data_IF_567110403207
#
_entry.id   IF_567110403207
#
_cell.length_a   1.000
_cell.length_b   1.000
_cell.length_c   1.000
_cell.angle_alpha   90.00
_cell.angle_beta   90.00
_cell.angle_gamma   90.00
#
_symmetry.space_group_name_H-M   'P 1'
#
loop_
_entity.id
_entity.type
_entity.pdbx_description
1 polymer ?
#
# COMPACT_ATOMS: atom_id res chain seq x y z
N UNK A 1 -1.19 2.93 32.74
CA UNK A 1 -0.63 2.17 31.57
C UNK A 1 1.17 2.73 31.03
N UNK A 2 1.72 1.82 30.74
CA UNK A 2 3.28 2.20 30.15
C UNK A 2 3.35 2.44 28.91
N UNK A 3 4.09 3.44 28.33
CA UNK A 3 4.26 3.47 27.05
C UNK A 3 5.82 2.04 26.69
N UNK A 4 5.34 1.69 25.37
CA UNK A 4 6.42 1.01 24.99
C UNK A 4 8.00 1.23 24.45
N UNK A 5 8.70 0.76 25.14
CA UNK A 5 10.19 1.73 25.08
C UNK A 5 10.49 1.99 23.18
N UNK A 6 9.73 1.05 22.18
CA UNK A 6 9.84 1.90 20.83
C UNK A 6 8.48 2.38 20.71
N UNK A 7 8.06 3.58 21.69
CA UNK A 7 6.88 4.30 21.35
C UNK A 7 7.78 5.27 20.89
N UNK A 8 6.99 6.14 19.69
CA UNK A 8 7.45 6.93 18.94
C UNK A 8 8.13 8.64 19.43
N UNK A 9 7.42 8.83 20.41
CA UNK A 9 7.49 10.41 20.95
C UNK A 9 8.67 9.45 22.48
N UNK A 10 10.24 9.87 21.99
CA UNK A 10 10.99 10.00 23.20
C UNK A 10 10.99 9.98 24.52
N UNK A 11 10.23 11.15 24.48
CA UNK A 11 9.68 11.82 26.19
C UNK A 11 8.95 10.76 26.73
N UNK A 12 8.23 9.57 26.08
CA UNK A 12 7.22 9.36 26.57
C UNK A 12 7.59 7.26 26.39
N UNK A 13 8.61 7.65 25.61
CA UNK A 13 9.03 5.83 25.72
C UNK A 13 9.37 4.92 27.30
N UNK A 14 9.08 4.01 27.63
CA UNK A 14 8.96 3.22 28.80
C UNK A 14 8.26 4.10 29.79
N UNK A 15 7.72 4.71 29.55
CA UNK A 15 7.18 5.87 31.33
C UNK A 15 5.93 5.00 31.59
N UNK A 16 5.49 5.23 32.85
CA UNK A 16 4.51 4.83 33.32
C UNK A 16 3.69 6.34 33.01
N UNK A 17 2.60 6.34 32.37
CA UNK A 17 1.36 7.55 32.38
C UNK A 17 0.26 7.25 32.61
N UNK A 18 -0.24 7.85 33.32
CA UNK A 18 -1.67 8.36 34.18
C UNK A 18 -2.69 9.14 33.16
N UNK A 19 -3.37 8.67 32.14
CA UNK A 19 -4.34 9.56 31.47
C UNK A 19 -5.48 9.87 32.54
N UNK A 20 -5.80 10.91 32.53
CA UNK A 20 -7.19 11.43 33.12
C UNK A 20 -8.44 11.79 31.91
N UNK A 21 -8.78 10.35 31.50
CA UNK A 21 -9.90 9.98 30.77
C UNK A 21 -11.35 10.57 31.50
N UNK A 22 -11.64 11.52 30.80
CA UNK A 22 -13.02 11.73 30.95
C UNK A 22 -13.97 11.51 29.71
N UNK A 23 -14.65 10.42 30.28
CA UNK A 23 -15.17 9.36 29.40
C UNK A 23 -16.95 10.50 29.32
N UNK A 24 -16.87 10.66 28.00
CA UNK A 24 -18.11 11.71 27.67
C UNK A 24 -19.51 10.63 27.24
N UNK A 25 -19.51 10.20 26.70
CA UNK A 25 -20.12 9.45 25.81
C UNK A 25 -19.65 8.06 25.45
N UNK A 26 -20.46 6.91 25.85
CA UNK A 26 -20.64 5.40 25.11
C UNK A 26 -21.16 5.18 24.33
N UNK A 27 -21.33 5.01 23.12
CA UNK A 27 -21.66 4.19 22.09
C UNK A 27 -21.61 3.26 21.52
N UNK A 28 -22.81 2.36 21.27
CA UNK A 28 -22.57 0.82 20.98
C UNK A 28 -23.07 0.76 19.46
N UNK A 29 -21.84 0.21 18.84
CA UNK A 29 -22.43 -0.26 17.10
C UNK A 29 -23.65 -0.71 16.93
N UNK A 30 -25.08 -0.77 16.76
CA UNK A 30 -26.10 -1.29 16.58
C UNK A 30 -26.30 -1.74 14.79
N UNK A 31 -26.47 -2.73 14.64
CA UNK A 31 -26.42 -3.05 13.02
C UNK A 31 -27.70 -2.57 12.14
N UNK A 32 -27.34 -1.27 11.39
CA UNK A 32 -28.78 -1.14 11.09
C UNK A 32 -29.41 -1.94 9.74
N UNK A 33 -30.84 -1.98 9.96
CA UNK A 33 -31.73 -2.66 8.96
C UNK A 33 -30.96 -2.21 7.90
N UNK A 34 -31.20 -3.71 7.03
CA UNK A 34 -31.12 -3.25 5.39
C UNK A 34 -32.20 -3.15 4.64
N UNK A 35 -32.38 -1.78 4.68
CA UNK A 35 -33.39 -1.03 4.25
C UNK A 35 -32.74 -0.35 3.05
N UNK A 36 -33.61 -0.19 1.93
CA UNK A 36 -34.15 0.77 0.72
C UNK A 36 -32.94 1.95 0.68
N UNK A 37 -33.12 2.66 1.92
CA UNK A 37 -31.90 3.97 2.09
C UNK A 37 -30.93 3.38 2.20
N UNK A 38 -30.45 3.05 3.20
CA UNK A 38 -28.97 2.11 3.60
C UNK A 38 -28.44 1.44 2.68
N UNK A 39 -29.44 0.99 1.62
CA UNK A 39 -28.66 0.37 0.72
C UNK A 39 -28.26 1.02 -0.73
N UNK A 40 -29.08 2.38 -1.05
CA UNK A 40 -29.13 3.26 -1.95
C UNK A 40 -27.35 3.97 -1.80
N UNK A 41 -27.06 4.31 -0.42
CA UNK A 41 -25.85 4.57 -0.26
C UNK A 41 -24.78 3.98 -0.49
N UNK A 42 -25.00 2.57 -1.06
CA UNK A 42 -23.81 1.70 -1.29
C UNK A 42 -23.98 1.46 -2.81
N UNK A 43 -24.20 2.60 -3.54
CA UNK A 43 -24.66 2.89 -5.27
C UNK A 43 -25.40 1.49 -5.81
N UNK A 44 -26.54 0.95 -5.32
CA UNK A 44 -27.35 -0.14 -5.29
C UNK A 44 -28.79 0.87 -5.51
N UNK A 45 -29.06 1.47 -6.77
CA UNK A 45 -30.19 2.39 -6.71
C UNK A 45 -31.31 1.42 -6.80
N UNK A 46 -31.48 0.13 -7.05
CA UNK A 46 -33.26 -0.53 -6.81
C UNK A 46 -33.02 -0.71 -4.95
N UNK A 47 -32.33 -0.38 -4.17
CA UNK A 47 -32.71 -0.63 -2.81
C UNK A 47 -32.70 -2.08 -2.28
N UNK A 48 -32.53 -2.70 -2.81
CA UNK A 48 -32.40 -4.32 -2.59
C UNK A 48 -31.29 -5.11 -2.09
N UNK A 49 -31.43 -6.05 -1.36
CA UNK A 49 -30.65 -6.64 -0.28
C UNK A 49 -29.85 -7.98 -1.78
N UNK A 50 -30.33 -8.18 -2.53
CA UNK A 50 -30.15 -8.96 -3.35
C UNK A 50 -29.00 -8.02 -4.37
N UNK A 51 -29.88 -6.72 -4.77
CA UNK A 51 -28.54 -5.62 -5.64
C UNK A 51 -27.13 -5.45 -4.74
N UNK A 52 -27.34 -5.04 -3.60
CA UNK A 52 -26.42 -5.08 -2.45
C UNK A 52 -25.08 -6.42 -2.44
N UNK A 53 -26.31 -7.64 -2.58
CA UNK A 53 -25.14 -8.78 -2.34
C UNK A 53 -24.43 -9.07 -3.87
N UNK A 54 -24.89 -8.71 -4.68
CA UNK A 54 -24.27 -8.86 -5.99
C UNK A 54 -23.16 -7.90 -6.04
N UNK A 55 -23.49 -7.01 -5.79
CA UNK A 55 -22.41 -5.43 -6.18
C UNK A 55 -21.98 -5.45 -5.07
N UNK A 56 -21.60 -6.58 -3.53
CA UNK A 56 -20.68 -6.82 -2.67
C UNK A 56 -19.86 -7.90 -4.06
N UNK A 57 -20.35 -8.81 -4.20
CA UNK A 57 -20.07 -10.51 -4.66
C UNK A 57 -19.07 -9.60 -5.97
N UNK A 58 -19.57 -8.50 -7.09
CA UNK A 58 -18.71 -8.59 -8.10
C UNK A 58 -17.25 -7.85 -7.80
N UNK A 59 -17.52 -6.79 -6.70
CA UNK A 59 -15.95 -6.06 -5.83
C UNK A 59 -15.77 -7.59 -5.16
N UNK A 60 -15.52 -8.00 -4.69
CA UNK A 60 -15.12 -9.35 -4.11
C UNK A 60 -14.47 -9.73 -5.43
N UNK A 61 -15.15 -10.20 -6.28
CA UNK A 61 -13.91 -11.34 -7.46
C UNK A 61 -13.36 -10.36 -8.02
N UNK A 62 -13.74 -8.83 -8.74
CA UNK A 62 -12.62 -7.96 -9.09
C UNK A 62 -11.46 -7.92 -8.10
N UNK A 63 -11.88 -7.78 -7.25
CA UNK A 63 -10.35 -7.96 -6.03
C UNK A 63 -9.78 -9.39 -6.40
N UNK A 64 -10.71 -10.24 -5.75
CA UNK A 64 -9.36 -11.41 -6.07
C UNK A 64 -9.03 -12.36 -6.98
N UNK A 65 -9.80 -11.77 -8.39
CA UNK A 65 -8.97 -11.80 -9.41
C UNK A 65 -7.92 -10.77 -9.71
N UNK A 66 -7.75 -9.77 -9.35
CA UNK A 66 -6.20 -9.07 -9.03
C UNK A 66 -5.68 -9.38 -8.48
N UNK A 67 -6.05 -10.23 -6.98
CA UNK A 67 -5.30 -10.67 -5.79
C UNK A 67 -4.34 -11.88 -6.83
N UNK A 68 -5.27 -13.12 -7.25
CA UNK A 68 -4.24 -13.97 -7.75
C UNK A 68 -3.36 -13.41 -8.91
N UNK A 69 -3.75 -12.80 -9.79
CA UNK A 69 -3.03 -11.88 -11.40
C UNK A 69 -1.52 -11.40 -10.07
N UNK A 70 -1.74 -10.46 -8.98
CA UNK A 70 -1.16 -9.80 -8.38
C UNK A 70 0.33 -11.04 -8.02
N UNK A 71 -0.77 -12.33 -7.45
CA UNK A 71 0.47 -13.36 -6.81
C UNK A 71 1.08 -13.93 -7.47
N UNK A 72 0.79 -14.28 -8.39
CA UNK A 72 1.01 -15.23 -9.99
C UNK A 72 2.33 -14.44 -10.33
N UNK A 73 2.31 -13.41 -11.02
CA UNK A 73 2.74 -11.96 -11.16
C UNK A 73 4.05 -11.87 -10.03
N UNK A 74 3.64 -12.08 -9.13
CA UNK A 74 4.89 -11.74 -8.19
C UNK A 74 6.01 -12.96 -8.01
N UNK A 75 5.41 -14.01 -7.94
CA UNK A 75 5.57 -15.25 -7.92
C UNK A 75 7.29 -15.22 -9.35
N UNK A 76 6.54 -15.06 -10.48
CA UNK A 76 6.95 -15.17 -11.66
C UNK A 76 8.45 -14.44 -11.50
N UNK A 77 7.95 -12.78 -11.21
CA UNK A 77 9.30 -11.96 -11.10
C UNK A 77 10.48 -12.39 -9.90
N UNK A 78 9.60 -12.89 -8.82
CA UNK A 78 10.57 -13.25 -7.73
C UNK A 78 11.54 -14.38 -8.29
N UNK A 79 10.80 -15.23 -8.87
CA UNK A 79 12.06 -16.56 -9.55
C UNK A 79 12.81 -16.14 -10.50
N UNK A 80 12.39 -14.81 -11.85
CA UNK A 80 13.38 -14.37 -12.28
C UNK A 80 14.10 -13.68 -11.93
N UNK A 81 14.05 -12.74 -10.41
CA UNK A 81 15.61 -12.37 -9.93
C UNK A 81 16.07 -13.31 -9.33
N UNK A 82 15.88 -14.08 -8.25
CA UNK A 82 16.12 -15.09 -8.27
C UNK A 82 17.37 -16.28 -8.85
N UNK A 83 16.90 -15.92 -10.33
CA UNK A 83 17.54 -17.21 -10.89
C UNK A 83 18.90 -16.17 -11.90
N UNK A 84 18.92 -15.02 -11.69
CA UNK A 84 19.50 -13.67 -12.67
C UNK A 84 19.98 -12.93 -11.64
N UNK A 85 21.33 -13.08 -11.12
CA UNK A 85 21.65 -12.10 -10.23
C UNK A 85 22.43 -10.81 -11.70
N UNK A 86 22.16 -9.72 -11.52
CA UNK A 86 22.39 -9.02 -12.38
C UNK A 86 23.34 -7.65 -11.91
N UNK A 87 24.29 -7.28 -12.12
CA UNK A 87 24.56 -5.78 -11.82
C UNK A 87 23.95 -4.91 -11.81
N UNK A 88 23.57 -3.79 -11.27
CA UNK A 88 23.00 -2.68 -11.94
C UNK A 88 23.67 -1.19 -11.59
N UNK A 89 24.14 -0.92 -12.46
CA UNK A 89 24.50 0.68 -12.09
C UNK A 89 23.84 1.50 -11.49
N UNK A 90 25.12 1.98 -10.21
CA UNK A 90 24.22 2.91 -9.70
C UNK A 90 23.56 4.17 -10.06
N UNK A 91 23.98 4.83 -10.86
CA UNK A 91 23.08 5.84 -11.78
C UNK A 91 21.59 5.21 -11.83
N UNK A 92 21.36 4.38 -12.39
CA UNK A 92 19.72 3.36 -12.35
C UNK A 92 18.98 3.64 -11.20
N UNK A 93 19.88 3.01 -10.21
CA UNK A 93 19.35 2.86 -8.76
C UNK A 93 18.74 4.53 -8.32
N UNK A 94 19.92 5.07 -8.60
CA UNK A 94 20.08 6.86 -8.01
C UNK A 94 18.51 7.30 -8.77
N UNK A 95 18.46 7.23 -9.95
CA UNK A 95 17.38 7.69 -11.11
C UNK A 95 16.25 6.87 -10.51
N UNK A 96 15.95 6.15 -10.41
CA UNK A 96 14.94 5.22 -9.75
C UNK A 96 14.40 5.84 -7.81
N UNK A 97 15.12 6.12 -7.28
CA UNK A 97 15.31 6.52 -6.17
C UNK A 97 14.42 7.94 -6.30
N UNK A 98 14.74 8.56 -6.92
CA UNK A 98 13.89 10.34 -7.16
C UNK A 98 12.60 9.96 -7.96
N UNK A 99 12.18 9.24 -8.33
CA UNK A 99 10.84 8.84 -8.38
C UNK A 99 10.39 8.18 -7.73
N UNK A 100 10.57 7.43 -7.04
CA UNK A 100 10.03 6.90 -6.01
C UNK A 100 9.82 7.89 -4.86
N UNK A 101 10.93 8.92 -4.42
CA UNK A 101 10.70 10.27 -3.78
C UNK A 101 9.70 11.27 -3.98
N UNK A 102 9.76 11.39 -5.49
CA UNK A 102 8.65 12.29 -5.85
C UNK A 102 7.02 11.27 -5.95
N UNK A 103 7.01 10.08 -6.02
CA UNK A 103 5.85 9.57 -5.45
C UNK A 103 5.64 9.27 -4.34
N UNK A 104 6.30 9.18 -3.01
CA UNK A 104 6.04 9.34 -1.79
C UNK A 104 5.93 10.99 -1.26
N UNK A 105 5.79 12.04 -1.81
CA UNK A 105 6.16 13.25 -1.68
C UNK A 105 4.38 13.30 -2.06
N UNK A 106 4.24 12.87 -3.33
CA UNK A 106 2.64 13.56 -3.93
C UNK A 106 1.78 12.29 -2.99
N UNK A 107 2.08 11.37 -2.32
CA UNK A 107 0.92 10.44 -1.77
C UNK A 107 0.69 10.90 -0.16
N UNK A 108 1.92 11.77 0.50
CA UNK A 108 1.56 12.56 1.57
C UNK A 108 1.00 14.04 1.75
N UNK A 109 0.90 14.44 0.23
CA UNK A 109 0.70 16.06 -0.16
C UNK A 109 1.63 16.95 0.44
N UNK A 110 2.91 15.65 0.24
CA UNK A 110 4.10 17.14 0.25
C UNK A 110 4.38 17.53 -1.16
N UNK A 111 4.85 18.67 -1.34
CA UNK A 111 5.71 19.81 -2.32
C UNK A 111 7.43 19.07 -2.40
N UNK A 112 8.07 18.86 -3.71
CA UNK A 112 9.25 18.55 -4.41
C UNK A 112 10.43 18.65 -3.98
N UNK A 113 10.53 19.83 -2.68
CA UNK A 113 11.44 20.37 -1.95
C UNK A 113 11.71 19.00 -0.80
N UNK A 114 10.60 18.64 -0.18
CA UNK A 114 9.99 17.45 0.65
C UNK A 114 10.44 16.13 0.51
N UNK A 115 10.28 16.07 -1.31
CA UNK A 115 10.17 14.31 -1.60
C UNK A 115 12.52 14.06 -1.54
N UNK A 116 12.89 15.29 -1.69
CA UNK A 116 14.41 15.27 -1.78
C UNK A 116 14.79 15.20 -0.38
N UNK A 117 14.32 15.37 0.46
CA UNK A 117 14.78 15.49 1.79
C UNK A 117 14.56 14.30 2.53
N UNK A 118 13.46 12.84 1.91
CA UNK A 118 13.60 11.94 2.28
C UNK A 118 14.70 11.24 2.51
N UNK A 119 15.19 10.20 3.38
CA UNK A 119 16.28 9.78 3.39
C UNK A 119 16.36 8.08 2.25
N UNK A 120 17.24 8.15 1.37
CA UNK A 120 17.47 7.40 0.55
C UNK A 120 17.26 5.91 1.02
N UNK A 121 17.93 5.64 2.14
CA UNK A 121 17.60 3.88 2.56
C UNK A 121 16.37 3.56 2.65
N UNK A 122 15.78 4.65 2.91
CA UNK A 122 13.84 4.07 2.78
C UNK A 122 13.24 3.93 1.39
N UNK A 123 14.19 3.84 0.43
CA UNK A 123 14.12 3.71 -1.27
C UNK A 123 14.67 2.72 -1.92
N UNK A 124 15.78 2.60 -1.64
CA UNK A 124 17.29 1.41 -1.99
C UNK A 124 16.76 0.31 -2.33
N UNK A 125 16.63 -0.08 -1.39
CA UNK A 125 16.15 -2.05 -1.54
C UNK A 125 14.99 -2.15 -2.81
N UNK A 126 13.83 -0.67 -2.65
CA UNK A 126 12.78 -0.80 -3.19
C UNK A 126 13.07 -0.46 -5.10
N UNK A 127 14.02 0.43 -5.24
CA UNK A 127 14.65 0.94 -6.20
C UNK A 127 15.48 -0.11 -7.05
N UNK A 128 16.48 -0.72 -6.04
CA UNK A 128 17.20 -1.52 -7.15
C UNK A 128 16.24 -3.08 -7.25
N UNK A 129 15.09 -3.43 -6.61
CA UNK A 129 14.29 -4.59 -7.45
C UNK A 129 13.80 -3.96 -8.48
N UNK A 130 13.19 -2.74 -8.38
CA UNK A 130 12.15 -2.00 -9.57
C UNK A 130 13.42 -2.50 -11.12
N UNK A 131 15.18 -1.54 -10.68
CA UNK A 131 14.96 -1.60 -12.08
C UNK A 131 15.92 -2.89 -12.41
N UNK A 132 16.36 -3.71 -11.56
CA UNK A 132 16.93 -5.50 -12.22
C UNK A 132 15.21 -5.89 -12.88
N UNK A 133 14.21 -5.90 -12.39
CA UNK A 133 12.94 -6.25 -12.94
C UNK A 133 12.76 -5.42 -13.99
N UNK A 134 13.02 -4.27 -14.27
CA UNK A 134 12.67 -3.72 -15.50
C UNK A 134 14.11 -4.00 -16.91
N UNK A 135 15.07 -4.29 -16.15
CA UNK A 135 15.95 -4.82 -17.19
C UNK A 135 15.81 -6.49 -17.71
N UNK A 136 15.21 -6.85 -16.48
CA UNK A 136 14.79 -8.26 -16.82
C UNK A 136 13.80 -8.29 -17.92
N UNK A 137 12.73 -7.65 -17.29
CA UNK A 137 11.82 -7.48 -18.82
C UNK A 137 11.71 -6.96 -19.72
N UNK A 138 12.64 -6.13 -19.59
CA UNK A 138 13.21 -5.30 -20.97
C UNK A 138 13.68 -6.39 -22.08
N UNK A 139 14.57 -7.18 -21.27
CA UNK A 139 15.26 -7.96 -22.71
C UNK A 139 14.61 -9.23 -22.77
N UNK A 140 13.22 -9.62 -22.23
CA UNK A 140 12.33 -10.15 -21.99
C UNK A 140 11.28 -9.97 -23.63
N UNK A 141 11.32 -8.60 -23.45
CA UNK A 141 10.72 -8.12 -24.85
C UNK A 141 11.32 -7.40 -26.02
N UNK A 142 12.65 -7.62 -25.48
CA UNK A 142 12.95 -7.15 -27.18
C UNK A 142 13.45 -7.99 -28.29
N UNK A 143 12.73 -7.91 -29.41
CA UNK A 143 13.24 -8.79 -30.10
C UNK A 143 13.90 -9.58 -30.25
N UNK A 144 14.49 -10.41 -30.42
CA UNK A 144 15.85 -11.41 -30.91
C UNK A 144 16.03 -11.53 -32.35
N UNK A 145 16.96 -10.74 -32.50
CA UNK A 145 17.54 -10.77 -33.74
C UNK A 145 18.84 -11.73 -33.75
#
# INVERSE_FOLDING_TARGET
MTFPEEYHAENLKGKAAKFAINLKKVEERELPELTAEFIKRFGVEDGSVEGLRAEVRKNMERELKSAIRNRVKSQAIEGLVKANDIDVPAALIDSEIDVLRRQAAQRFGGNEKQALELPRELFEEQAKRRVVVGLLLAKLSAPTS
#
